data_IF_708418570602
#
_entry.id   IF_708418570602
#
_cell.length_a   1.000
_cell.length_b   1.000
_cell.length_c   1.000
_cell.angle_alpha   90.00
_cell.angle_beta   90.00
_cell.angle_gamma   90.00
#
_symmetry.space_group_name_H-M   'P 1'
#
loop_
_entity.id
_entity.type
_entity.pdbx_description
1 polymer ?
#
# COMPACT_ATOMS: atom_id res chain seq x y z
N UNK A 1 -23.27 11.71 -16.46
CA UNK A 1 -22.78 11.07 -15.29
C UNK A 1 -21.20 10.63 -15.09
N UNK A 2 -20.44 11.12 -14.18
CA UNK A 2 -19.41 10.60 -14.16
C UNK A 2 -19.10 9.18 -13.82
N UNK A 3 -18.56 7.99 -14.70
CA UNK A 3 -18.65 6.60 -14.50
C UNK A 3 -17.33 6.56 -13.81
N UNK A 4 -17.02 6.10 -12.29
CA UNK A 4 -16.58 5.78 -11.03
C UNK A 4 -16.12 4.59 -11.47
N UNK A 5 -14.69 4.40 -11.31
CA UNK A 5 -13.80 3.76 -11.60
C UNK A 5 -12.40 3.29 -10.61
N UNK A 6 -12.82 2.17 -10.01
CA UNK A 6 -12.35 1.77 -8.99
C UNK A 6 -10.81 1.22 -9.20
N UNK A 7 -9.63 1.78 -8.20
CA UNK A 7 -8.29 1.06 -8.42
C UNK A 7 -8.20 0.41 -7.13
N UNK A 8 -7.81 -0.91 -7.37
CA UNK A 8 -7.31 -1.74 -6.05
C UNK A 8 -5.81 -2.18 -6.02
N UNK A 9 -5.40 -2.45 -5.04
CA UNK A 9 -4.12 -3.32 -5.01
C UNK A 9 -4.58 -4.14 -4.92
N UNK A 10 -3.64 -5.09 -5.96
CA UNK A 10 -3.20 -6.54 -6.63
C UNK A 10 -2.02 -6.84 -5.81
N UNK A 11 -2.57 -7.68 -4.18
CA UNK A 11 -2.24 -8.08 -3.51
C UNK A 11 -2.31 -9.61 -3.42
N UNK A 12 -0.71 -10.26 -2.76
CA UNK A 12 -0.58 -11.62 -3.39
C UNK A 12 -0.41 -12.27 -1.60
N UNK A 13 -0.44 -13.53 -1.58
CA UNK A 13 -0.44 -14.22 -0.24
C UNK A 13 1.17 -14.22 -0.06
N UNK A 14 1.40 -13.81 1.62
CA UNK A 14 2.85 -13.52 1.61
C UNK A 14 3.57 -14.78 2.41
N UNK A 15 4.47 -14.68 1.17
CA UNK A 15 5.72 -16.17 1.99
C UNK A 15 5.45 -16.20 3.53
N UNK A 16 6.22 -17.50 3.76
CA UNK A 16 5.81 -17.41 5.43
C UNK A 16 5.01 -16.73 6.47
N UNK A 17 3.65 -16.28 6.44
CA UNK A 17 2.84 -16.04 7.14
C UNK A 17 1.89 -17.31 6.95
N UNK A 18 1.38 -17.01 8.60
CA UNK A 18 0.61 -18.52 9.29
C UNK A 18 -0.60 -18.79 8.37
N UNK A 19 -1.03 -19.95 8.23
CA UNK A 19 -2.31 -20.07 7.41
C UNK A 19 -3.91 -19.14 7.55
N UNK A 20 -3.82 -19.60 8.95
CA UNK A 20 -5.00 -18.07 9.56
C UNK A 20 -5.01 -17.19 8.71
N UNK A 21 -3.50 -16.24 9.21
CA UNK A 21 -2.97 -14.77 8.23
C UNK A 21 -3.33 -14.74 6.86
N UNK A 22 -3.17 -15.95 6.31
CA UNK A 22 -3.62 -16.07 4.78
C UNK A 22 -4.84 -16.06 4.40
N UNK A 23 -5.40 -17.33 5.09
CA UNK A 23 -6.96 -16.98 4.65
C UNK A 23 -7.56 -16.08 4.94
N UNK A 24 -7.38 -14.96 6.35
CA UNK A 24 -8.11 -13.92 6.69
C UNK A 24 -7.57 -13.06 5.62
N UNK A 25 -6.55 -13.14 5.18
CA UNK A 25 -6.21 -11.78 3.94
C UNK A 25 -6.83 -12.43 2.74
N UNK A 26 -6.56 -12.88 2.50
CA UNK A 26 -7.29 -13.80 1.06
C UNK A 26 -9.45 -13.04 1.42
N UNK A 27 -9.75 -13.79 2.40
CA UNK A 27 -11.21 -13.14 2.76
C UNK A 27 -11.32 -11.89 2.27
N UNK A 28 -10.65 -11.08 2.98
CA UNK A 28 -10.65 -9.21 2.59
C UNK A 28 -10.08 -9.09 1.31
N UNK A 29 -9.66 -9.58 0.63
CA UNK A 29 -9.45 -9.26 -0.79
C UNK A 29 -10.58 -9.67 -1.26
N UNK A 30 -11.21 -10.62 -1.19
CA UNK A 30 -12.07 -11.11 -2.01
C UNK A 30 -13.70 -10.67 -1.61
N UNK A 31 -13.59 -9.97 -0.45
CA UNK A 31 -14.71 -9.09 0.11
C UNK A 31 -14.75 -7.38 -0.65
N UNK A 32 -13.50 -6.68 -0.41
CA UNK A 32 -13.21 -5.85 -0.98
C UNK A 32 -14.36 -6.19 -2.58
N UNK A 33 -13.59 -6.80 -3.37
CA UNK A 33 -14.09 -6.99 -4.72
C UNK A 33 -15.19 -7.33 -5.26
N UNK A 34 -15.81 -7.94 -3.85
CA UNK A 34 -17.22 -8.35 -4.12
C UNK A 34 -18.10 -7.03 -4.40
N UNK A 35 -17.57 -6.54 -3.28
CA UNK A 35 -18.49 -5.12 -2.99
C UNK A 35 -18.33 -3.82 -3.86
N UNK A 36 -17.07 -3.98 -4.40
CA UNK A 36 -16.98 -3.03 -5.78
C UNK A 36 -17.91 -3.22 -6.82
N UNK A 37 -17.89 -4.71 -7.40
CA UNK A 37 -18.87 -5.72 -7.96
C UNK A 37 -19.88 -5.36 -8.43
N UNK A 38 -20.26 -5.64 -6.62
CA UNK A 38 -22.22 -5.91 -6.36
C UNK A 38 -22.61 -4.47 -6.77
N UNK A 39 -21.75 -3.08 -6.88
CA UNK A 39 -22.31 -2.01 -7.11
C UNK A 39 -22.02 -1.61 -8.55
N UNK A 40 -21.47 -3.30 -9.33
CA UNK A 40 -21.50 -2.73 -11.05
C UNK A 40 -20.40 -1.46 -11.33
N UNK A 41 -19.15 -1.46 -10.61
CA UNK A 41 -18.49 -0.49 -10.72
C UNK A 41 -17.21 -1.06 -11.67
N UNK A 42 -16.59 -0.56 -12.81
CA UNK A 42 -15.88 -0.76 -13.25
C UNK A 42 -14.50 -0.65 -12.37
N UNK A 43 -13.66 -1.89 -12.20
CA UNK A 43 -12.27 -1.50 -11.63
C UNK A 43 -10.95 -2.03 -11.87
N UNK A 44 -9.70 -1.77 -11.51
CA UNK A 44 -8.66 -2.39 -12.11
C UNK A 44 -7.55 -2.68 -10.88
N UNK A 45 -7.11 -3.59 -11.01
CA UNK A 45 -5.95 -4.19 -9.87
C UNK A 45 -4.66 -3.88 -10.09
N UNK A 46 -3.68 -3.44 -9.28
CA UNK A 46 -2.79 -2.70 -9.85
C UNK A 46 -1.53 -3.36 -8.79
N UNK A 47 -0.65 -3.78 -9.12
CA UNK A 47 0.66 -3.79 -8.58
C UNK A 47 1.09 -3.19 -7.55
N UNK A 48 1.63 -2.88 -6.51
CA UNK A 48 2.53 -2.38 -5.61
C UNK A 48 3.15 -1.74 -6.13
N UNK A 49 4.12 -2.02 -6.77
CA UNK A 49 5.49 -1.33 -7.23
C UNK A 49 5.39 -0.48 -8.13
N UNK A 50 3.66 -0.89 -9.28
CA UNK A 50 3.32 0.12 -10.27
C UNK A 50 2.62 1.28 -9.90
N UNK A 51 1.90 1.15 -8.93
CA UNK A 51 1.22 2.51 -8.26
C UNK A 51 2.55 3.52 -7.63
N UNK A 52 3.24 2.70 -6.71
CA UNK A 52 4.44 3.32 -6.22
C UNK A 52 5.48 3.84 -6.99
N UNK A 53 6.09 3.51 -7.90
CA UNK A 53 7.08 3.99 -8.52
C UNK A 53 6.37 5.72 -9.29
N UNK A 54 5.16 5.55 -9.76
CA UNK A 54 4.70 6.82 -9.86
C UNK A 54 4.20 7.73 -8.90
N UNK A 55 4.01 7.54 -7.52
CA UNK A 55 3.50 8.77 -6.55
C UNK A 55 4.86 9.15 -5.86
N UNK A 56 5.33 8.11 -5.44
CA UNK A 56 6.71 8.24 -5.27
C UNK A 56 7.90 8.82 -5.88
N UNK A 57 7.39 9.51 -7.40
CA UNK A 57 8.44 10.14 -7.94
C UNK A 57 8.59 11.64 -7.41
N UNK A 58 10.34 11.87 -6.86
CA UNK A 58 10.62 12.64 -5.93
C UNK A 58 10.30 13.11 -4.52
N UNK A 59 9.80 11.85 -4.31
CA UNK A 59 10.05 11.39 -2.89
C UNK A 59 11.35 10.96 -2.57
N UNK A 60 12.20 11.60 -1.88
CA UNK A 60 13.31 10.66 -1.37
C UNK A 60 13.44 9.45 -0.77
N UNK A 61 14.61 8.07 -0.89
CA UNK A 61 15.06 6.86 -1.02
C UNK A 61 14.51 6.86 0.80
N UNK A 62 13.56 6.13 1.82
CA UNK A 62 13.81 6.07 3.16
C UNK A 62 14.25 4.62 3.05
N UNK A 63 14.91 4.14 3.78
CA UNK A 63 15.32 2.94 3.73
C UNK A 63 15.20 2.27 5.94
N UNK A 64 14.85 0.79 5.89
CA UNK A 64 14.80 0.49 7.26
C UNK A 64 16.40 0.31 7.70
N UNK A 65 16.56 0.31 8.67
CA UNK A 65 18.18 -0.01 8.75
C UNK A 65 18.85 -1.36 8.28
N UNK A 66 19.82 -1.33 7.46
CA UNK A 66 20.86 -2.57 7.59
C UNK A 66 21.02 -3.34 8.84
N UNK A 67 21.07 -4.62 8.61
CA UNK A 67 21.36 -5.48 9.86
C UNK A 67 22.26 -7.06 9.45
N UNK A 68 23.27 -7.21 9.96
CA UNK A 68 23.93 -8.43 10.06
C UNK A 68 22.85 -9.37 10.24
N UNK A 69 23.16 -10.79 9.49
CA UNK A 69 22.63 -11.78 9.20
C UNK A 69 23.07 -12.72 10.55
N UNK A 70 22.25 -13.00 11.46
CA UNK A 70 22.96 -13.61 12.52
C UNK A 70 22.71 -15.26 12.69
N UNK A 71 22.53 -15.81 11.69
CA UNK A 71 22.75 -17.42 11.42
C UNK A 71 21.99 -17.82 9.98
N UNK A 72 22.24 -18.64 9.75
CA UNK A 72 22.33 -19.77 8.22
C UNK A 72 23.54 -19.55 7.28
N UNK A 73 23.19 -19.85 5.95
CA UNK A 73 24.21 -20.05 4.69
C UNK A 73 24.76 -18.41 4.65
N UNK A 74 24.61 -17.23 5.18
CA UNK A 74 24.85 -15.71 4.93
C UNK A 74 25.32 -15.05 6.49
N UNK A 75 25.35 -16.14 7.60
CA UNK A 75 25.96 -15.89 8.81
C UNK A 75 26.73 -14.59 8.40
N UNK A 76 26.84 -13.12 9.62
CA UNK A 76 27.93 -12.51 9.59
C UNK A 76 27.99 -11.46 8.24
N UNK A 77 27.30 -12.12 7.30
CA UNK A 77 26.98 -10.76 6.23
C UNK A 77 25.73 -9.83 6.38
N UNK A 78 26.78 -8.37 6.09
CA UNK A 78 25.39 -7.31 6.12
C UNK A 78 24.34 -7.23 5.27
N UNK A 79 23.15 -7.50 5.67
CA UNK A 79 22.09 -6.98 4.67
C UNK A 79 21.82 -5.52 4.68
N UNK A 80 21.40 -4.58 3.27
CA UNK A 80 21.07 -3.56 3.07
C UNK A 80 19.46 -3.80 3.74
N UNK A 81 18.72 -2.71 4.37
CA UNK A 81 17.44 -2.59 4.68
C UNK A 81 16.97 -2.94 3.36
N UNK A 82 15.54 -3.30 3.36
CA UNK A 82 14.66 -2.63 2.67
C UNK A 82 13.74 -1.82 2.23
N UNK A 83 13.34 -0.92 1.57
CA UNK A 83 12.64 0.55 1.49
C UNK A 83 11.58 0.49 2.60
N UNK A 84 11.20 1.62 3.46
CA UNK A 84 10.49 1.87 3.79
C UNK A 84 9.11 2.07 3.28
N UNK A 85 8.67 1.75 2.90
CA UNK A 85 7.39 1.76 2.17
C UNK A 85 6.25 2.99 2.72
N UNK A 86 5.63 2.83 4.07
CA UNK A 86 5.24 2.84 5.11
C UNK A 86 5.19 4.77 5.11
N UNK A 87 6.67 5.05 5.20
CA UNK A 87 7.38 6.44 5.27
C UNK A 87 7.21 6.99 4.10
N UNK A 88 7.44 6.48 3.52
CA UNK A 88 7.45 7.07 1.55
C UNK A 88 6.22 7.39 1.14
N UNK A 89 5.23 6.31 1.24
CA UNK A 89 3.58 6.59 1.28
C UNK A 89 3.24 7.83 2.32
N UNK A 90 3.40 7.72 3.52
CA UNK A 90 2.92 9.21 4.47
C UNK A 90 3.40 9.95 4.03
N UNK A 91 4.93 10.21 3.36
CA UNK A 91 6.12 11.81 2.88
C UNK A 91 5.13 12.01 1.70
N UNK A 92 4.39 11.00 1.20
CA UNK A 92 3.92 11.30 -0.36
C UNK A 92 2.25 12.09 -0.16
N UNK A 93 2.12 11.09 0.86
CA UNK A 93 0.04 11.93 0.70
C UNK A 93 0.59 13.16 1.56
N UNK A 94 1.70 13.13 2.36
CA UNK A 94 1.58 14.85 3.31
C UNK A 94 1.74 15.71 1.80
N UNK A 95 2.70 15.67 0.81
CA UNK A 95 2.94 16.51 -0.29
C UNK A 95 1.97 16.57 -0.65
N UNK A 96 1.11 15.41 -1.05
CA UNK A 96 -0.03 15.60 -2.30
C UNK A 96 -1.04 16.29 -1.82
N UNK A 97 -2.11 15.73 -0.35
CA UNK A 97 -2.87 16.20 0.48
C UNK A 97 -2.62 16.72 1.41
N UNK A 98 -1.64 17.49 1.28
CA UNK A 98 -1.59 18.58 3.28
C UNK A 98 -2.90 18.57 4.48
N UNK A 99 -3.95 18.83 3.95
CA UNK A 99 -5.01 19.11 4.41
C UNK A 99 -5.98 17.92 5.04
N UNK A 100 -5.52 16.76 4.69
CA UNK A 100 -6.45 15.54 4.38
C UNK A 100 -6.38 14.88 6.27
N UNK A 101 -7.28 14.45 7.10
CA UNK A 101 -7.15 13.63 8.10
C UNK A 101 -7.27 11.95 7.58
N UNK A 102 -5.67 11.70 7.42
CA UNK A 102 -6.05 10.27 7.83
C UNK A 102 -5.70 9.30 9.04
N UNK A 103 -6.47 10.29 9.70
CA UNK A 103 -6.84 9.01 11.00
C UNK A 103 -8.07 8.32 10.54
N UNK A 104 -7.57 6.72 11.20
CA UNK A 104 -9.31 5.88 11.34
C UNK A 104 -9.90 6.47 12.03
N UNK A 105 -9.98 7.23 13.58
CA UNK A 105 -11.26 7.48 14.29
C UNK A 105 -10.61 8.51 14.80
N UNK A 106 -11.62 9.45 15.42
CA UNK A 106 -11.01 10.89 16.15
C UNK A 106 -9.99 10.12 17.47
N UNK A 107 -10.15 9.20 18.28
CA UNK A 107 -9.31 8.63 19.49
C UNK A 107 -8.00 8.26 18.76
N UNK A 108 -8.08 8.28 17.19
CA UNK A 108 -6.53 7.53 16.65
C UNK A 108 -5.48 9.01 16.73
N UNK A 109 -4.04 9.01 16.90
CA UNK A 109 -3.36 10.23 17.34
C UNK A 109 -2.30 9.73 15.49
N UNK A 110 -2.73 8.69 15.37
CA UNK A 110 -1.02 8.52 14.07
C UNK A 110 -2.40 8.05 12.89
N UNK A 111 -2.07 8.38 11.13
CA UNK A 111 -2.17 8.25 10.14
C UNK A 111 -2.51 6.66 10.27
N UNK A 112 -3.71 6.05 9.52
CA UNK A 112 -3.89 4.90 8.95
C UNK A 112 -3.40 4.41 7.61
N UNK A 113 -2.13 3.09 7.35
CA UNK A 113 -1.59 3.33 6.40
C UNK A 113 -2.47 2.57 5.44
N UNK A 114 -3.42 1.89 5.75
CA UNK A 114 -4.78 1.71 4.38
C UNK A 114 -5.70 3.12 4.02
N UNK A 115 -5.92 3.55 4.98
CA UNK A 115 -6.57 4.91 4.45
C UNK A 115 -5.31 6.15 3.53
N UNK A 116 -4.16 5.78 3.79
CA UNK A 116 -3.03 6.59 3.10
C UNK A 116 -2.49 5.72 1.94
N UNK A 117 -2.76 4.50 1.86
CA UNK A 117 -2.46 3.70 0.82
C UNK A 117 -3.55 3.83 -0.57
N UNK A 118 -5.07 3.64 0.26
CA UNK A 118 -5.86 4.24 -0.23
C UNK A 118 -6.32 5.51 -0.90
N UNK A 119 -5.96 6.37 -0.45
CA UNK A 119 -5.81 7.98 -1.42
C UNK A 119 -4.81 7.65 -2.43
N UNK A 120 -3.58 7.60 -1.99
CA UNK A 120 -2.94 7.05 -3.14
C UNK A 120 -2.53 6.52 -4.26
N UNK A 121 -3.67 5.16 -3.98
CA UNK A 121 -3.97 4.64 -5.36
C UNK A 121 -5.04 5.29 -5.95
N UNK A 122 -6.00 5.96 -5.42
CA UNK A 122 -6.61 6.91 -6.04
C UNK A 122 -5.90 8.01 -6.90
N UNK A 123 -5.15 8.39 -6.13
CA UNK A 123 -4.57 9.70 -6.93
C UNK A 123 -3.47 8.87 -8.25
N UNK A 124 -3.00 7.78 -8.02
CA UNK A 124 -2.52 7.11 -9.15
C UNK A 124 -3.56 7.22 -10.00
N UNK A 125 -4.88 5.97 -9.99
CA UNK A 125 -6.21 6.51 -11.05
C UNK A 125 -5.94 7.31 -11.53
N UNK A 126 -6.39 8.40 -10.82
CA UNK A 126 -6.85 9.87 -11.56
C UNK A 126 -5.30 10.29 -12.51
N UNK A 127 -3.81 9.84 -12.10
CA UNK A 127 -3.08 10.11 -13.39
C UNK A 127 -3.06 8.82 -14.65
N UNK A 128 -3.50 7.95 -14.70
CA UNK A 128 -2.99 7.41 -15.50
C UNK A 128 -4.72 7.25 -16.64
N UNK A 129 -5.13 8.10 -16.05
CA UNK A 129 -7.00 8.02 -16.40
C UNK A 129 -7.02 9.65 -17.36
N UNK A 130 -5.97 10.58 -17.03
CA UNK A 130 -5.88 12.03 -18.02
C UNK A 130 -5.54 11.30 -19.40
#
# INVERSE_FOLDING_TARGET
SAEYHVFIEDVHAIFSSAAGATFQFGYVCGAIVMGVAAFDFKYTLVQPKVWQKVIYQGIPEIRKPSFVIKSGKFEGQTRKGALDTKKMSLLATKRLFPNEDLRKSDRCKIPHNGIVDALLIAEYGRRIRV
#
